data_IF_220961370076
#
_entry.id   IF_220961370076
#
_cell.length_a   1.000
_cell.length_b   1.000
_cell.length_c   1.000
_cell.angle_alpha   90.00
_cell.angle_beta   90.00
_cell.angle_gamma   90.00
#
_symmetry.space_group_name_H-M   'P 1'
#
loop_
_entity.id
_entity.type
_entity.pdbx_description
1 polymer ?
#
# COMPACT_ATOMS: atom_id res chain seq x y z
N UNK A 1 16.99 17.56 -29.18
CA UNK A 1 15.66 16.66 -29.35
C UNK A 1 15.69 15.24 -29.30
N UNK A 2 15.88 15.04 -28.02
CA UNK A 2 15.91 13.40 -27.52
C UNK A 2 15.01 12.72 -28.14
N UNK A 3 15.36 11.86 -29.52
CA UNK A 3 14.25 10.61 -29.99
C UNK A 3 14.64 9.47 -28.64
N UNK A 4 13.49 9.87 -27.65
CA UNK A 4 13.06 8.84 -26.98
C UNK A 4 12.58 7.15 -27.21
N UNK A 5 13.53 6.21 -27.04
CA UNK A 5 12.62 5.07 -27.99
C UNK A 5 12.08 4.69 -26.87
N UNK A 6 10.51 4.70 -27.26
CA UNK A 6 9.63 4.51 -26.80
C UNK A 6 9.67 2.91 -26.53
N UNK A 7 9.87 2.23 -27.78
CA UNK A 7 10.00 0.86 -27.92
C UNK A 7 10.36 0.20 -26.49
N UNK A 8 10.77 0.50 -25.93
CA UNK A 8 11.27 -0.07 -24.30
C UNK A 8 10.92 0.64 -23.25
N UNK A 9 9.50 1.75 -23.61
CA UNK A 9 8.75 1.61 -22.19
C UNK A 9 6.95 1.07 -22.11
N UNK A 10 7.31 -0.22 -21.17
CA UNK A 10 6.29 -0.25 -21.00
C UNK A 10 4.91 0.86 -20.13
N UNK A 11 4.08 1.44 -20.81
CA UNK A 11 3.43 2.46 -20.31
C UNK A 11 2.21 1.88 -19.66
N UNK A 12 1.86 1.80 -18.46
CA UNK A 12 0.05 1.43 -17.87
C UNK A 12 -0.11 2.44 -17.46
N UNK A 13 -1.92 2.83 -17.78
CA UNK A 13 -2.73 3.74 -17.01
C UNK A 13 -3.57 3.32 -16.46
N UNK A 14 -4.19 3.79 -15.36
CA UNK A 14 -5.17 3.61 -14.46
C UNK A 14 -5.95 5.04 -14.54
N UNK A 15 -6.98 5.02 -14.49
CA UNK A 15 -8.17 6.04 -13.90
C UNK A 15 -8.37 6.16 -12.61
N UNK A 16 -8.19 7.41 -11.54
CA UNK A 16 -8.04 7.49 -10.10
C UNK A 16 -8.79 8.62 -9.57
N UNK A 17 -9.56 8.63 -9.15
CA UNK A 17 -10.74 9.61 -8.61
C UNK A 17 -10.28 10.47 -7.09
N UNK A 18 -9.60 10.98 -7.94
CA UNK A 18 -9.00 12.25 -6.98
C UNK A 18 -9.23 13.05 -5.83
N UNK A 19 -10.75 13.13 -6.43
CA UNK A 19 -12.31 13.94 -5.54
C UNK A 19 -12.92 13.01 -4.55
N UNK A 20 -12.70 11.47 -5.19
CA UNK A 20 -13.79 10.76 -4.85
C UNK A 20 -14.91 10.80 -5.96
N UNK A 21 -15.86 9.64 -6.39
CA UNK A 21 -17.11 10.12 -6.39
C UNK A 21 -18.40 10.50 -6.28
N UNK A 22 -18.23 11.09 -6.02
CA UNK A 22 -19.74 12.20 -4.81
C UNK A 22 -21.13 11.96 -6.00
N UNK A 23 -21.71 11.53 -5.04
CA UNK A 23 -23.06 11.01 -5.46
C UNK A 23 -24.17 12.62 -6.29
N UNK A 24 -24.75 12.24 -7.29
CA UNK A 24 -25.62 13.02 -8.31
C UNK A 24 -24.50 13.98 -9.17
N UNK A 25 -23.39 13.10 -9.21
CA UNK A 25 -22.42 13.64 -10.31
C UNK A 25 -22.29 12.52 -11.31
N UNK A 26 -21.40 12.49 -12.81
CA UNK A 26 -21.10 11.59 -13.55
C UNK A 26 -19.49 11.20 -13.25
N UNK A 27 -19.08 11.15 -12.16
CA UNK A 27 -17.62 11.23 -12.18
C UNK A 27 -17.76 9.42 -11.95
N UNK A 28 -18.40 8.79 -11.16
CA UNK A 28 -18.74 7.55 -11.14
C UNK A 28 -18.33 7.01 -12.68
N UNK A 29 -19.46 7.73 -13.70
CA UNK A 29 -19.86 6.83 -15.16
C UNK A 29 -18.51 7.31 -16.11
N UNK A 30 -17.80 8.29 -15.94
CA UNK A 30 -16.88 8.32 -16.16
C UNK A 30 -15.47 7.88 -15.70
N UNK A 31 -15.35 7.04 -14.64
CA UNK A 31 -14.43 6.22 -14.12
C UNK A 31 -14.58 4.85 -15.20
N UNK A 32 -15.94 4.49 -14.67
CA UNK A 32 -16.26 2.95 -15.22
C UNK A 32 -15.86 3.23 -16.69
N UNK A 33 -16.26 3.95 -17.80
CA UNK A 33 -15.70 4.49 -19.01
C UNK A 33 -14.21 4.15 -19.37
N UNK A 34 -13.61 5.29 -18.37
CA UNK A 34 -11.71 5.47 -18.35
C UNK A 34 -11.44 3.79 -17.99
N UNK A 35 -11.87 3.18 -16.73
CA UNK A 35 -11.74 1.77 -16.33
C UNK A 35 -11.96 0.42 -17.42
N UNK A 36 -12.37 0.58 -18.08
CA UNK A 36 -12.84 -0.48 -19.42
C UNK A 36 -11.34 0.41 -20.16
N UNK A 37 -10.86 0.98 -20.53
CA UNK A 37 -9.73 1.25 -21.51
C UNK A 37 -8.25 1.19 -20.84
N UNK A 38 -8.35 1.39 -19.61
CA UNK A 38 -7.08 1.13 -18.51
C UNK A 38 -6.30 -0.13 -18.34
N UNK A 39 -5.00 -0.06 -18.16
CA UNK A 39 -4.50 -1.34 -17.55
C UNK A 39 -4.71 -1.96 -16.65
N UNK A 40 -4.94 -1.14 -15.55
CA UNK A 40 -5.08 -1.37 -13.95
C UNK A 40 -6.33 -0.08 -13.56
N UNK A 41 -6.79 -0.65 -12.19
CA UNK A 41 -7.33 0.48 -11.17
C UNK A 41 -6.78 0.97 -10.25
N UNK A 42 -7.00 2.01 -9.85
CA UNK A 42 -6.48 3.20 -8.97
C UNK A 42 -7.60 3.31 -8.34
N UNK A 43 -7.67 3.88 -6.77
CA UNK A 43 -9.18 3.98 -6.06
C UNK A 43 -8.24 4.70 -4.45
N UNK A 44 -9.09 5.84 -4.31
CA UNK A 44 -8.69 6.72 -3.05
C UNK A 44 -10.54 6.69 -2.18
N UNK A 45 -9.97 5.38 -1.51
CA UNK A 45 -11.44 5.04 -0.57
C UNK A 45 -11.68 6.62 0.15
N UNK A 46 -10.53 7.14 0.60
CA UNK A 46 -10.78 7.99 1.66
C UNK A 46 -11.12 9.27 1.56
N UNK A 47 -11.26 9.55 -0.26
CA UNK A 47 -11.92 10.66 -0.57
C UNK A 47 -13.42 10.82 -0.34
N UNK A 48 -13.94 9.20 -0.21
CA UNK A 48 -15.26 8.81 0.18
C UNK A 48 -16.01 8.54 1.82
N UNK A 49 -14.86 9.09 2.56
CA UNK A 49 -15.10 8.60 3.21
C UNK A 49 -15.86 10.24 4.39
N UNK A 50 -16.74 9.78 5.54
CA UNK A 50 -17.08 10.27 6.38
C UNK A 50 -17.62 10.12 7.81
N UNK A 51 -16.93 10.97 8.71
CA UNK A 51 -16.90 11.01 10.40
C UNK A 51 -18.52 10.37 10.45
N UNK A 52 -19.47 11.91 10.11
CA UNK A 52 -20.83 12.16 10.73
C UNK A 52 -21.58 12.42 9.32
N UNK A 53 -22.92 12.39 9.90
CA UNK A 53 -24.07 12.70 8.76
C UNK A 53 -23.43 14.15 7.72
N UNK A 54 -22.81 14.99 8.81
CA UNK A 54 -23.30 16.54 8.44
C UNK A 54 -21.55 16.42 7.27
N UNK A 55 -20.68 16.04 7.22
CA UNK A 55 -19.67 15.65 6.70
C UNK A 55 -20.06 14.43 5.44
N UNK A 56 -21.63 14.30 5.34
CA UNK A 56 -21.55 12.88 3.91
C UNK A 56 -21.83 13.73 2.71
N UNK A 57 -21.81 15.30 2.84
CA UNK A 57 -21.97 15.93 1.37
C UNK A 57 -21.78 15.49 0.23
N UNK A 58 -22.91 14.63 -0.51
CA UNK A 58 -21.95 13.75 -1.59
C UNK A 58 -21.33 12.90 -1.42
N UNK A 59 -20.58 12.50 -0.55
CA UNK A 59 -20.07 11.54 -0.41
C UNK A 59 -20.59 10.02 -0.55
N UNK A 60 -19.82 8.69 -1.04
CA UNK A 60 -20.95 7.76 -1.36
C UNK A 60 -20.31 6.66 -0.22
N UNK A 61 -19.09 7.16 0.83
CA UNK A 61 -18.92 6.00 1.88
C UNK A 61 -17.77 5.35 1.53
N UNK A 62 -17.20 4.68 2.49
CA UNK A 62 -15.40 4.36 2.14
C UNK A 62 -15.66 3.00 1.86
N UNK A 63 -16.47 1.75 2.41
CA UNK A 63 -16.88 0.75 2.00
C UNK A 63 -17.59 0.66 0.60
N UNK A 64 -18.58 1.89 0.54
CA UNK A 64 -18.92 1.14 -1.21
C UNK A 64 -17.89 1.76 -2.29
N UNK A 65 -16.91 2.95 -1.78
CA UNK A 65 -16.00 3.20 -2.94
C UNK A 65 -14.95 1.84 -3.08
N UNK A 66 -14.76 1.22 -2.22
CA UNK A 66 -14.14 -0.20 -2.05
C UNK A 66 -15.14 -1.48 -2.98
N UNK A 67 -16.29 -1.36 -2.57
CA UNK A 67 -17.11 -2.62 -3.84
C UNK A 67 -17.45 -2.23 -5.16
N UNK A 68 -17.18 -0.71 -5.23
CA UNK A 68 -17.46 -0.39 -6.54
C UNK A 68 -15.66 -0.83 -7.44
N UNK A 69 -14.64 -0.25 -6.96
CA UNK A 69 -13.37 -0.82 -7.20
C UNK A 69 -13.24 -2.18 -7.23
N UNK A 70 -13.89 -3.38 -6.64
CA UNK A 70 -13.73 -4.59 -6.29
C UNK A 70 -14.60 -5.45 -7.82
N UNK A 71 -16.15 -4.78 -7.79
CA UNK A 71 -16.84 -5.08 -8.95
C UNK A 71 -16.13 -4.56 -10.22
N UNK A 72 -15.52 -3.72 -10.12
CA UNK A 72 -14.89 -3.54 -11.90
C UNK A 72 -13.68 -3.99 -11.91
N UNK A 73 -13.32 -4.62 -10.66
CA UNK A 73 -11.75 -5.26 -11.48
C UNK A 73 -11.91 -6.98 -11.53
N UNK A 74 -13.32 -6.93 -11.08
CA UNK A 74 -13.77 -8.65 -11.04
C UNK A 74 -14.23 -8.41 -12.49
N UNK A 75 -15.89 -7.66 -13.39
CA UNK A 75 -16.02 -7.52 -13.65
C UNK A 75 -15.16 -7.45 -15.84
N UNK A 76 -14.26 -6.69 -15.29
CA UNK A 76 -12.84 -6.38 -16.46
C UNK A 76 -11.73 -7.32 -16.29
N UNK A 77 -11.10 -8.20 -15.27
CA UNK A 77 -10.21 -9.10 -15.00
C UNK A 77 -8.51 -8.32 -15.10
N UNK A 78 -9.10 -7.42 -14.11
CA UNK A 78 -7.89 -6.18 -13.69
C UNK A 78 -7.53 -5.77 -12.31
N UNK A 79 -6.12 -5.68 -12.54
CA UNK A 79 -5.60 -5.32 -10.94
C UNK A 79 -6.33 -4.26 -10.50
N UNK A 80 -6.63 -4.16 -9.42
CA UNK A 80 -6.88 -2.91 -8.75
C UNK A 80 -6.21 -2.45 -7.05
N UNK A 81 -5.38 -1.29 -7.19
CA UNK A 81 -4.89 -0.39 -6.48
C UNK A 81 -5.68 0.18 -5.48
N UNK A 82 -5.75 -0.13 -3.93
CA UNK A 82 -5.99 0.48 -3.13
C UNK A 82 -5.70 1.60 -2.47
N UNK A 83 -5.41 3.11 -2.48
CA UNK A 83 -4.49 4.22 -1.96
C UNK A 83 -5.28 4.28 -0.15
N UNK A 84 -4.56 3.46 0.73
CA UNK A 84 -5.14 3.24 2.29
C UNK A 84 -4.01 3.82 3.24
N UNK A 85 -4.32 3.94 4.27
CA UNK A 85 -3.63 3.94 5.35
C UNK A 85 -2.33 4.88 5.52
N UNK A 86 -3.04 6.24 4.63
CA UNK A 86 -1.99 7.19 4.79
C UNK A 86 -1.29 8.21 5.63
N UNK A 87 -2.03 8.20 6.37
CA UNK A 87 -2.03 9.51 7.74
C UNK A 87 -1.03 9.10 8.79
N UNK A 88 -0.76 7.89 8.95
CA UNK A 88 0.03 7.27 10.08
C UNK A 88 0.06 7.41 11.51
N UNK A 89 -1.66 7.29 11.27
CA UNK A 89 -2.59 7.40 12.54
C UNK A 89 -3.19 5.97 12.89
N UNK A 90 -2.79 5.03 14.25
CA UNK A 90 -3.18 4.12 14.62
C UNK A 90 -4.30 4.01 14.92
N UNK A 91 -5.43 5.11 14.87
CA UNK A 91 -6.67 4.39 14.63
C UNK A 91 -7.12 4.63 13.34
N UNK A 92 -6.50 4.36 11.94
CA UNK A 92 -6.87 4.22 10.74
C UNK A 92 -7.26 3.08 10.38
N UNK A 93 -8.36 2.61 9.89
CA UNK A 93 -8.72 1.30 9.48
C UNK A 93 -9.08 0.76 8.44
N UNK A 94 -8.36 1.33 7.12
CA UNK A 94 -8.47 1.24 5.98
C UNK A 94 -7.99 -0.03 5.13
N UNK A 95 -7.21 -0.72 5.60
CA UNK A 95 -7.11 -2.03 4.85
C UNK A 95 -7.97 -2.86 5.98
N UNK A 96 -8.29 -2.94 7.01
CA UNK A 96 -8.75 -3.54 7.78
C UNK A 96 -10.38 -3.37 6.99
N UNK A 97 -10.74 -2.48 6.54
CA UNK A 97 -11.89 -2.38 6.25
C UNK A 97 -12.32 -2.75 4.82
N UNK A 98 -10.99 -2.64 3.92
CA UNK A 98 -10.86 -3.58 2.48
C UNK A 98 -10.97 -5.31 2.66
N UNK A 99 -10.21 -5.47 3.49
CA UNK A 99 -9.88 -7.36 4.01
C UNK A 99 -11.84 -7.21 4.33
N UNK A 100 -12.36 -6.70 5.25
CA UNK A 100 -13.78 -7.30 5.37
C UNK A 100 -14.65 -6.65 4.39
N UNK A 101 -14.51 -5.81 3.40
CA UNK A 101 -15.19 -5.91 1.77
C UNK A 101 -15.42 -7.14 1.13
N UNK A 102 -13.87 -7.25 1.19
CA UNK A 102 -13.14 -8.39 0.06
C UNK A 102 -13.26 -9.88 0.88
N UNK A 103 -13.79 -10.07 1.84
CA UNK A 103 -14.22 -11.55 2.38
C UNK A 103 -15.31 -11.87 1.41
N UNK A 104 -16.12 -10.71 1.23
CA UNK A 104 -17.95 -11.13 0.40
C UNK A 104 -17.50 -11.02 -1.14
N UNK A 105 -16.72 -11.30 -1.83
CA UNK A 105 -16.35 -11.20 -3.37
C UNK A 105 -15.29 -11.80 -3.83
N UNK A 106 -15.28 -12.57 -4.77
CA UNK A 106 -14.37 -12.88 -5.76
C UNK A 106 -13.52 -12.05 -6.44
N UNK A 107 -11.95 -12.66 -6.56
CA UNK A 107 -10.73 -11.81 -6.66
C UNK A 107 -10.76 -12.66 -8.45
N UNK A 108 -10.49 -11.46 -9.46
CA UNK A 108 -9.66 -12.11 -10.33
C UNK A 108 -9.15 -12.99 -10.50
N UNK A 109 -8.23 -14.25 -11.34
CA UNK A 109 -7.53 -14.96 -11.21
C UNK A 109 -6.08 -14.09 -12.01
N UNK A 110 -5.48 -13.50 -11.64
CA UNK A 110 -4.12 -13.27 -12.29
C UNK A 110 -3.38 -14.06 -12.54
N UNK A 111 -2.21 -14.07 -13.43
CA UNK A 111 -1.04 -14.53 -14.06
C UNK A 111 -0.30 -15.13 -12.50
N UNK A 112 -0.03 -16.31 -13.23
CA UNK A 112 1.53 -16.60 -12.07
C UNK A 112 0.45 -17.11 -10.72
N UNK A 113 -0.74 -16.61 -10.14
CA UNK A 113 -0.77 -16.50 -8.93
C UNK A 113 -0.89 -15.07 -8.38
N UNK A 114 -0.55 -14.41 -8.67
CA UNK A 114 -0.31 -12.34 -8.39
C UNK A 114 -1.43 -12.14 -7.98
N UNK A 115 -1.53 -11.43 -6.63
CA UNK A 115 -2.50 -10.10 -6.35
C UNK A 115 -3.85 -9.83 -7.50
N UNK A 116 -4.87 -10.09 -6.94
CA UNK A 116 -5.56 -9.08 -8.06
C UNK A 116 -5.69 -7.38 -7.21
N UNK A 117 -5.52 -7.61 -5.78
CA UNK A 117 -5.61 -6.76 -5.00
C UNK A 117 -4.36 -6.07 -4.32
N UNK A 118 -4.27 -5.13 -4.13
CA UNK A 118 -3.43 -4.18 -4.14
C UNK A 118 -3.51 -2.84 -3.17
N UNK A 119 -2.71 -2.82 -1.48
CA UNK A 119 -2.96 -1.53 -0.95
C UNK A 119 -1.67 -0.88 -0.96
N UNK A 120 -1.86 0.57 -1.28
CA UNK A 120 -0.88 1.58 -1.65
C UNK A 120 -0.73 1.70 -0.53
N UNK A 121 0.29 2.50 -0.36
CA UNK A 121 1.18 2.65 1.38
C UNK A 121 1.05 2.16 2.44
N UNK A 122 -0.39 1.35 2.99
CA UNK A 122 -0.12 0.78 4.31
C UNK A 122 0.68 1.44 5.12
N UNK A 123 0.71 2.91 5.36
CA UNK A 123 1.66 3.27 6.65
C UNK A 123 0.70 3.24 7.59
N UNK A 124 -0.33 3.16 7.88
CA UNK A 124 -0.64 3.46 9.64
C UNK A 124 -0.71 2.22 10.84
N UNK A 125 -0.60 1.09 9.81
CA UNK A 125 -0.08 -0.51 10.53
C UNK A 125 1.43 -0.85 11.49
N UNK A 126 1.80 0.39 10.81
CA UNK A 126 3.26 0.95 11.35
C UNK A 126 3.29 1.05 13.00
N UNK A 127 1.86 1.93 13.29
CA UNK A 127 1.84 2.30 14.83
C UNK A 127 0.78 1.30 15.43
N UNK A 128 0.53 0.23 14.70
CA UNK A 128 -0.93 -1.07 15.55
C UNK A 128 -0.21 -1.25 16.72
N UNK A 129 -0.40 -1.81 17.65
CA UNK A 129 -0.27 -3.21 18.51
C UNK A 129 0.18 -4.32 18.08
N UNK A 130 1.05 -5.20 18.15
CA UNK A 130 1.55 -6.33 17.68
C UNK A 130 0.69 -7.26 17.18
N UNK A 131 -0.15 -7.30 18.05
CA UNK A 131 -1.40 -8.47 17.56
C UNK A 131 -2.33 -8.07 16.83
N UNK A 132 -3.09 -6.54 16.76
CA UNK A 132 -3.55 -6.44 15.53
C UNK A 132 -3.19 -6.47 14.21
N UNK A 133 -1.50 -6.09 14.20
CA UNK A 133 -0.49 -6.32 13.33
C UNK A 133 -0.72 -7.80 12.49
N UNK A 134 -0.45 -8.26 13.27
CA UNK A 134 -0.54 -10.18 13.31
C UNK A 134 -1.79 -10.27 12.61
N UNK A 135 -2.99 -10.09 13.15
CA UNK A 135 -4.31 -10.06 12.68
C UNK A 135 -4.53 -9.98 11.54
N UNK A 136 -3.99 -8.65 10.92
CA UNK A 136 -3.97 -7.98 9.66
C UNK A 136 -3.35 -8.79 8.55
N UNK A 137 -2.07 -9.22 8.78
CA UNK A 137 -1.58 -9.75 7.89
C UNK A 137 -1.76 -10.99 7.56
N UNK A 138 -2.48 -12.01 8.29
CA UNK A 138 -3.29 -13.10 8.34
C UNK A 138 -4.06 -12.99 6.97
N UNK A 139 -4.66 -12.06 7.81
CA UNK A 139 -6.27 -12.27 6.75
C UNK A 139 -5.71 -11.00 5.18
N UNK A 140 -4.67 -10.54 4.96
CA UNK A 140 -3.52 -10.65 3.58
C UNK A 140 -3.45 -11.47 3.11
N UNK A 141 -2.65 -12.51 3.97
CA UNK A 141 -2.01 -13.60 2.86
C UNK A 141 -3.43 -14.48 2.73
N UNK A 142 -4.57 -15.03 3.71
CA UNK A 142 -5.28 -15.50 3.20
C UNK A 142 -6.35 -15.45 2.19
N UNK A 143 -6.37 -13.39 1.83
CA UNK A 143 -7.24 -13.34 0.85
C UNK A 143 -6.25 -12.60 -0.49
N UNK A 144 -4.96 -13.09 -0.36
CA UNK A 144 -3.27 -13.01 -1.62
C UNK A 144 -3.36 -11.60 -1.74
N UNK A 145 -3.92 -10.56 -0.71
CA UNK A 145 -3.32 -9.26 -0.92
C UNK A 145 -1.91 -8.68 -0.93
N UNK A 146 -1.62 -7.88 -1.41
CA UNK A 146 -0.15 -7.14 -1.67
C UNK A 146 -0.09 -5.87 -1.48
N UNK A 147 0.86 -5.74 -1.36
CA UNK A 147 1.54 -3.79 -0.87
C UNK A 147 2.65 -3.41 -1.54
N UNK A 148 2.14 -1.82 -2.09
CA UNK A 148 2.96 -1.10 -2.76
C UNK A 148 3.41 0.07 -1.81
N UNK A 149 4.68 0.27 -1.61
CA UNK A 149 5.17 0.92 -0.72
C UNK A 149 6.17 1.93 -1.20
N UNK A 150 5.16 3.09 -0.67
CA UNK A 150 6.36 4.24 -1.77
C UNK A 150 7.02 5.19 -0.65
N UNK A 151 8.23 4.96 -0.60
CA UNK A 151 8.98 5.22 0.56
C UNK A 151 8.94 6.77 0.60
N UNK A 152 9.58 7.57 0.19
CA UNK A 152 9.73 9.01 0.00
C UNK A 152 8.07 9.52 0.07
N UNK A 153 7.33 9.07 -0.42
CA UNK A 153 5.71 9.93 -0.27
C UNK A 153 5.22 9.64 1.22
N UNK A 154 5.69 8.15 1.72
CA UNK A 154 5.59 7.82 3.61
C UNK A 154 6.38 9.35 4.39
N UNK A 155 7.89 9.27 4.15
CA UNK A 155 8.39 9.60 4.71
C UNK A 155 7.70 11.35 4.82
N UNK A 156 7.52 11.71 3.91
CA UNK A 156 6.79 12.73 3.24
C UNK A 156 5.38 13.89 4.24
N UNK A 157 4.86 12.18 4.57
CA UNK A 157 3.26 12.59 5.17
C UNK A 157 3.25 13.63 6.45
N UNK A 158 2.42 14.72 6.79
CA UNK A 158 2.49 15.28 8.10
C UNK A 158 2.56 14.29 9.11
N UNK A 159 2.97 14.63 10.28
CA UNK A 159 3.34 14.41 11.21
C UNK A 159 2.51 14.67 12.19
N UNK A 160 1.46 13.80 13.08
CA UNK A 160 0.47 13.91 13.98
C UNK A 160 1.40 14.32 15.22
N UNK A 161 1.12 15.44 15.43
CA UNK A 161 1.87 16.41 16.37
C UNK A 161 1.34 16.21 17.88
N UNK A 162 -0.01 15.93 18.08
CA UNK A 162 -0.84 15.06 19.36
C UNK A 162 -0.15 13.86 19.69
N UNK A 163 0.64 13.17 19.31
CA UNK A 163 1.26 11.97 19.42
C UNK A 163 2.30 11.86 19.62
N UNK A 164 2.81 11.83 20.99
CA UNK A 164 4.01 11.81 21.80
C UNK A 164 4.86 10.47 21.47
N UNK A 165 6.04 10.80 21.52
CA UNK A 165 7.35 9.67 21.22
C UNK A 165 7.21 8.53 21.93
N UNK A 166 7.40 7.01 21.57
CA UNK A 166 8.16 6.68 20.14
C UNK A 166 7.53 7.44 19.16
N UNK A 167 8.04 7.76 17.84
CA UNK A 167 7.60 8.45 16.71
C UNK A 167 7.75 7.14 16.08
N UNK A 168 7.17 6.24 15.62
CA UNK A 168 7.53 5.37 14.78
C UNK A 168 7.70 6.01 13.15
N UNK A 169 8.66 5.23 11.88
CA UNK A 169 9.13 5.46 10.56
C UNK A 169 7.73 6.10 9.66
N UNK A 170 7.07 6.68 9.13
CA UNK A 170 5.71 7.03 8.55
C UNK A 170 6.16 6.14 7.41
N UNK A 171 6.20 4.72 7.63
CA UNK A 171 6.37 3.59 6.35
C UNK A 171 6.01 2.39 6.91
N UNK A 172 5.36 1.48 6.12
CA UNK A 172 4.81 -0.04 6.06
C UNK A 172 5.86 -0.96 6.77
N UNK A 173 5.43 -1.84 7.51
CA UNK A 173 6.69 -2.47 8.11
C UNK A 173 6.61 -3.77 7.14
N UNK A 174 7.74 -3.12 5.82
CA UNK A 174 7.87 -4.34 4.88
C UNK A 174 8.79 -5.33 5.10
N UNK A 175 9.46 -5.12 6.71
CA UNK A 175 10.61 -6.42 6.50
C UNK A 175 9.67 -7.50 7.14
N UNK A 176 8.51 -7.23 8.02
CA UNK A 176 7.26 -8.03 8.96
C UNK A 176 6.87 -8.66 7.69
N UNK A 177 5.47 -7.67 6.33
CA UNK A 177 5.51 -7.81 5.40
C UNK A 177 6.09 -8.99 4.67
N UNK A 178 7.57 -9.21 4.25
CA UNK A 178 8.17 -9.78 3.44
C UNK A 178 8.51 -11.39 4.23
N UNK A 179 8.66 -10.94 5.19
CA UNK A 179 8.48 -12.50 6.16
C UNK A 179 7.69 -13.38 6.50
N UNK A 180 6.18 -12.68 6.44
CA UNK A 180 5.42 -13.26 6.59
C UNK A 180 4.55 -13.52 4.71
N UNK A 181 5.49 -13.26 3.94
CA UNK A 181 5.07 -13.70 2.13
C UNK A 181 3.84 -12.86 1.68
N UNK A 182 3.90 -11.85 2.25
CA UNK A 182 2.94 -10.92 1.54
C UNK A 182 3.45 -10.50 0.10
N UNK A 183 3.04 -10.59 -0.66
CA UNK A 183 3.19 -9.95 -2.12
C UNK A 183 3.84 -7.99 -1.70
N UNK A 184 5.01 -7.95 -1.88
CA UNK A 184 5.88 -6.37 -1.77
C UNK A 184 6.29 -5.92 -3.28
N UNK A 185 5.89 -5.09 -3.22
CA UNK A 185 6.59 -3.83 -4.63
C UNK A 185 6.67 -2.27 -4.01
N UNK A 186 7.85 -2.16 -4.54
CA UNK A 186 8.71 -0.66 -4.26
C UNK A 186 7.79 0.39 -5.42
N UNK A 187 6.97 1.64 -5.02
CA UNK A 187 6.32 2.39 -5.88
C UNK A 187 7.31 3.75 -5.85
N UNK A 188 6.98 4.75 -6.46
CA UNK A 188 7.58 6.45 -5.99
C UNK A 188 6.34 7.13 -5.80
N UNK A 189 5.15 7.25 -5.72
CA UNK A 189 4.23 7.74 -5.78
C UNK A 189 4.07 8.75 -6.64
N UNK A 190 3.75 10.21 -6.46
CA UNK A 190 3.47 11.76 -7.58
C UNK A 190 5.24 11.14 -7.47
N UNK A 191 4.79 12.13 -8.99
CA UNK A 191 6.24 12.75 -9.64
C UNK A 191 6.29 14.04 -9.89
N UNK A 192 7.24 14.89 -9.34
CA UNK A 192 6.84 16.41 -9.63
C UNK A 192 5.42 17.54 -9.22
N UNK A 193 4.68 17.27 -8.47
CA UNK A 193 3.38 17.20 -8.54
C UNK A 193 3.11 18.17 -7.47
N UNK A 194 2.35 18.34 -7.18
CA UNK A 194 1.22 19.63 -6.65
C UNK A 194 1.41 19.29 -4.56
N UNK A 195 1.47 18.09 -4.72
CA UNK A 195 1.14 17.28 -3.87
C UNK A 195 2.67 16.87 -3.09
N UNK A 196 3.98 16.06 -4.23
CA UNK A 196 4.92 15.65 -3.73
C UNK A 196 5.95 16.11 -4.97
N UNK A 197 6.40 17.89 -4.73
CA UNK A 197 6.92 18.56 -5.78
C UNK A 197 8.77 18.09 -5.90
N UNK A 198 9.20 17.57 -4.89
CA UNK A 198 10.48 16.43 -5.16
C UNK A 198 10.40 15.40 -5.34
N UNK A 199 9.28 14.69 -5.64
CA UNK A 199 9.24 13.67 -5.85
C UNK A 199 9.92 12.78 -7.88
N UNK A 200 11.11 12.74 -7.92
CA UNK A 200 11.58 12.25 -9.13
C UNK A 200 11.06 11.46 -9.65
N UNK A 201 10.38 10.27 -9.06
CA UNK A 201 10.25 8.72 -10.20
C UNK A 201 11.39 8.09 -9.96
N UNK A 202 12.57 8.33 -9.20
CA UNK A 202 13.61 7.44 -9.36
C UNK A 202 13.54 6.34 -8.18
N UNK A 203 13.16 5.12 -9.06
CA UNK A 203 13.37 4.01 -7.72
C UNK A 203 14.60 3.60 -7.41
N UNK A 204 15.53 3.86 -7.55
CA UNK A 204 16.87 4.21 -6.85
C UNK A 204 16.58 5.42 -5.56
N UNK A 205 15.70 6.57 -5.72
CA UNK A 205 15.77 7.08 -4.58
C UNK A 205 14.66 6.25 -3.58
N UNK A 206 13.51 5.45 -3.91
CA UNK A 206 12.82 5.25 -3.22
C UNK A 206 13.63 3.92 -2.49
N UNK A 207 14.41 3.23 -3.06
CA UNK A 207 15.68 1.94 -2.72
C UNK A 207 16.65 2.97 -1.48
N UNK A 208 16.80 3.77 -1.82
CA UNK A 208 17.69 4.48 -1.03
C UNK A 208 16.83 4.94 0.54
N UNK A 209 15.70 5.87 0.20
CA UNK A 209 14.83 5.42 1.45
C UNK A 209 14.40 4.67 1.92
N UNK A 210 13.93 3.48 1.48
CA UNK A 210 13.08 2.59 2.33
C UNK A 210 14.58 1.88 3.24
N UNK A 211 15.62 1.54 2.68
CA UNK A 211 16.66 0.95 3.03
C UNK A 211 17.07 1.59 4.11
N UNK A 212 17.23 3.06 4.13
CA UNK A 212 17.71 3.41 5.62
C UNK A 212 16.24 3.52 6.19
N UNK A 213 14.86 3.43 6.07
CA UNK A 213 13.85 3.47 6.86
C UNK A 213 13.62 2.04 7.68
N UNK A 214 13.78 1.04 6.97
CA UNK A 214 13.35 0.11 7.31
C UNK A 214 15.01 -0.93 7.91
N UNK A 215 16.17 -0.34 7.53
CA UNK A 215 17.61 -0.45 8.21
C UNK A 215 17.89 -1.82 7.49
N UNK A 216 17.43 -2.00 6.45
CA UNK A 216 18.13 -2.99 5.14
C UNK A 216 19.26 -2.88 4.62
N UNK A 217 20.63 -2.88 4.70
CA UNK A 217 21.55 -3.29 3.68
C UNK A 217 21.58 -4.29 2.52
N UNK A 218 19.93 -4.92 2.09
CA UNK A 218 20.34 -6.39 1.45
C UNK A 218 20.10 -5.31 -0.43
N UNK A 219 21.00 -4.85 -1.01
CA UNK A 219 20.39 -4.44 -2.24
C UNK A 219 19.94 -4.93 -3.50
N UNK A 220 20.28 -6.98 -3.50
CA UNK A 220 19.70 -7.38 -4.28
C UNK A 220 18.18 -7.65 -3.73
N UNK A 221 17.80 -7.48 -2.15
CA UNK A 221 16.32 -8.00 -2.23
C UNK A 221 15.74 -6.51 -2.66
N UNK A 222 15.88 -5.52 -2.70
CA UNK A 222 15.87 -4.21 -3.06
C UNK A 222 15.68 -3.88 -4.79
N UNK A 223 16.31 -4.44 -5.22
CA UNK A 223 16.35 -4.52 -7.01
C UNK A 223 15.19 -5.26 -7.18
N UNK A 224 14.58 -6.26 -6.30
CA UNK A 224 13.86 -7.53 -6.59
C UNK A 224 12.80 -7.06 -6.17
N UNK A 225 12.47 -6.22 -5.32
CA UNK A 225 11.11 -5.52 -4.70
C UNK A 225 10.89 -3.80 -5.96
N UNK A 226 11.97 -3.85 -6.61
CA UNK A 226 11.38 -2.34 -7.20
C UNK A 226 10.96 -2.66 -8.90
N UNK A 227 11.30 -3.86 -9.02
CA UNK A 227 11.22 -4.36 -10.49
C UNK A 227 10.34 -5.44 -10.30
N UNK A 228 9.43 -5.42 -9.16
CA UNK A 228 8.49 -6.75 -9.07
C UNK A 228 8.73 -8.12 -9.10
N UNK A 229 10.06 -8.19 -9.24
CA UNK A 229 10.58 -9.97 -8.82
C UNK A 229 10.18 -10.44 -7.41
N UNK A 230 9.71 -11.88 -7.77
CA UNK A 230 9.08 -12.44 -6.65
C UNK A 230 10.86 -13.00 -5.70
N UNK A 231 10.33 -12.77 -4.44
CA UNK A 231 11.48 -13.02 -3.73
C UNK A 231 11.64 -14.44 -3.45
N UNK A 232 12.75 -15.43 -2.98
CA UNK A 232 12.57 -16.51 -2.96
C UNK A 232 13.25 -16.97 -1.58
N UNK A 233 13.14 -18.03 -1.12
CA UNK A 233 13.70 -18.89 -0.20
C UNK A 233 14.76 -17.67 0.74
N UNK A 234 15.91 -18.11 0.19
CA UNK A 234 17.09 -17.07 0.78
C UNK A 234 17.04 -15.73 0.82
N UNK A 235 16.37 -14.80 0.18
CA UNK A 235 15.83 -13.21 0.22
C UNK A 235 15.34 -13.49 1.83
N UNK A 236 13.74 -14.10 2.02
CA UNK A 236 12.92 -14.02 3.28
C UNK A 236 13.96 -14.56 4.44
N UNK A 237 14.81 -15.52 4.02
CA UNK A 237 15.32 -16.07 5.42
C UNK A 237 16.28 -14.74 5.66
N UNK A 238 17.09 -14.18 4.67
CA UNK A 238 18.34 -12.47 5.18
C UNK A 238 17.07 -11.67 5.88
N UNK A 239 15.86 -11.36 5.67
CA UNK A 239 14.90 -10.46 6.33
C UNK A 239 14.79 -11.22 7.50
N UNK A 240 14.53 -12.21 7.53
CA UNK A 240 14.37 -12.66 9.20
C UNK A 240 15.16 -13.33 10.17
N UNK A 241 16.52 -12.66 9.14
CA UNK A 241 17.67 -12.37 10.52
C UNK A 241 18.02 -11.43 10.66
N UNK A 242 17.41 -10.16 9.73
CA UNK A 242 17.59 -8.48 10.00
C UNK A 242 16.98 -8.39 11.41
N UNK A 243 15.24 -9.57 11.50
CA UNK A 243 14.51 -8.92 12.61
C UNK A 243 14.61 -9.78 13.69
N UNK A 244 15.65 -10.76 13.33
CA UNK A 244 15.91 -11.30 14.73
C UNK A 244 16.82 -10.73 15.71
N UNK A 245 17.40 -9.77 15.00
CA UNK A 245 18.58 -8.87 15.28
C UNK A 245 17.76 -7.45 16.05
N UNK A 246 17.34 -7.02 14.92
CA UNK A 246 16.14 -5.77 15.79
C UNK A 246 15.40 -6.67 16.87
N UNK A 247 14.82 -7.55 17.01
CA UNK A 247 14.25 -8.11 17.88
C UNK A 247 15.27 -8.62 19.13
N UNK A 248 16.25 -9.16 19.25
CA UNK A 248 16.95 -8.45 20.34
C UNK A 248 17.26 -7.77 20.84
N UNK A 249 17.09 -6.25 20.31
CA UNK A 249 17.47 -4.73 20.82
C UNK A 249 16.60 -4.68 21.34
N UNK A 250 14.82 -4.80 20.79
CA UNK A 250 13.60 -4.52 21.12
C UNK A 250 13.56 -5.18 22.42
N UNK A 251 13.52 -6.29 22.61
CA UNK A 251 13.45 -7.11 24.02
C UNK A 251 15.08 -7.00 25.42
N UNK A 252 15.99 -6.11 24.93
CA UNK A 252 16.74 -5.22 25.59
C UNK A 252 16.31 -4.15 26.43
N UNK A 253 15.78 -3.34 25.94
CA UNK A 253 14.52 -2.42 26.43
C UNK A 253 13.28 -2.46 26.99
N UNK A 254 12.69 -3.69 26.57
CA UNK A 254 11.50 -3.81 27.28
C UNK A 254 11.38 -5.66 27.17
N UNK A 255 11.60 -6.61 28.03
CA UNK A 255 11.61 -7.34 28.07
C UNK A 255 10.27 -8.47 28.05
N UNK A 256 9.25 -7.22 28.56
CA UNK A 256 7.83 -7.99 28.05
C UNK A 256 7.26 -7.98 26.60
N UNK A 257 8.06 -7.16 25.74
CA UNK A 257 7.08 -7.08 24.50
C UNK A 257 7.30 -8.45 23.40
N UNK A 258 6.36 -8.33 23.12
CA UNK A 258 6.07 -9.61 21.88
C UNK A 258 6.10 -9.14 20.69
N UNK A 259 6.63 -9.13 19.76
CA UNK A 259 6.86 -9.11 18.20
C UNK A 259 5.30 -10.26 17.57
N UNK A 260 4.96 -9.21 16.26
CA UNK A 260 3.92 -9.88 15.52
C UNK A 260 4.02 -11.18 14.89
N UNK A 261 5.41 -11.21 14.66
CA UNK A 261 6.06 -12.71 14.07
C UNK A 261 7.39 -12.72 14.90
N UNK A 262 7.06 -14.14 14.91
CA UNK A 262 8.93 -15.03 15.19
C UNK A 262 9.89 -15.51 14.62
#
# INVERSE_FOLDING_TARGET
MLKVNLRRFDLRVAPTPIFGFKAGTNRLEVFEAAADKSHFLSLLPEKDDYIDSASRDGKIGFKHHIRIGLELSLKLGKEVQFHLDQANDPDERGTEQLLDVLEAFDQPKMPGGAPAVWIVHMISPSAYPEERFARLVARMQEQNVGVIVCPTAAVSMRQIRSLNAPVHNSIARMLELIKAKVPLRIGSDNICDVFVPQGDGDLLTEIKVGGHAARMAAPSIWAKLATGTTLNAVDIATVGRILHEDRKVCLRMDPTWRPAFE
#
